data_IF_415462731089
#
_entry.id   IF_415462731089
#
_cell.length_a   1.000
_cell.length_b   1.000
_cell.length_c   1.000
_cell.angle_alpha   90.00
_cell.angle_beta   90.00
_cell.angle_gamma   90.00
#
_symmetry.space_group_name_H-M   'P 1'
#
loop_
_entity.id
_entity.type
_entity.pdbx_description
1 polymer ?
#
# COMPACT_ATOMS: atom_id res chain seq x y z
N UNK A 1 17.36 -0.53 -8.46
CA UNK A 1 16.57 -1.60 -7.13
C UNK A 1 15.19 -1.09 -7.41
N UNK A 2 14.62 -1.82 -6.87
CA UNK A 2 12.77 -1.76 -7.62
C UNK A 2 12.33 -0.97 -6.77
N UNK A 3 10.75 0.07 -6.77
CA UNK A 3 10.56 0.50 -5.92
C UNK A 3 8.91 -0.38 -5.85
N UNK A 4 8.55 -0.53 -4.51
CA UNK A 4 7.33 -0.59 -4.48
C UNK A 4 6.04 0.39 -4.86
N UNK A 5 5.13 -0.03 -5.94
CA UNK A 5 4.28 0.38 -5.85
C UNK A 5 3.03 -0.46 -5.57
N UNK A 6 1.71 0.25 -5.36
CA UNK A 6 0.79 -0.38 -4.49
C UNK A 6 -0.39 0.69 -4.01
N UNK A 7 -1.61 0.23 -4.30
CA UNK A 7 -2.38 0.46 -4.45
C UNK A 7 -4.18 -0.48 -3.48
N UNK A 8 -5.24 0.48 -3.10
CA UNK A 8 -6.45 -0.45 -2.69
C UNK A 8 -7.66 -0.05 -3.21
N UNK A 9 -7.95 -1.47 -3.25
CA UNK A 9 -9.19 -1.30 -4.18
C UNK A 9 -10.53 -1.75 -3.64
N UNK A 10 -11.28 -1.44 -3.42
CA UNK A 10 -12.50 -1.25 -2.34
C UNK A 10 -13.79 -1.97 -3.33
N UNK A 11 -15.04 -2.45 -2.91
CA UNK A 11 -16.17 -2.55 -3.87
C UNK A 11 -16.84 -1.57 -4.47
N UNK A 12 -17.47 -1.78 -5.34
CA UNK A 12 -18.07 -0.36 -5.96
C UNK A 12 -18.61 0.39 -5.18
N UNK A 13 -18.89 1.76 -4.64
CA UNK A 13 -19.29 2.64 -4.45
C UNK A 13 -18.71 2.99 -3.02
N UNK A 14 -17.48 2.05 -2.85
CA UNK A 14 -16.87 2.14 -1.63
C UNK A 14 -16.09 3.53 -1.48
N UNK A 15 -16.03 4.17 0.03
CA UNK A 15 -14.73 5.11 0.28
C UNK A 15 -13.98 4.83 0.83
N UNK A 16 -12.36 5.17 0.21
CA UNK A 16 -11.45 4.73 1.05
C UNK A 16 -10.80 5.72 1.41
N UNK A 17 -9.95 5.65 2.50
CA UNK A 17 -9.26 7.19 2.93
C UNK A 17 -7.63 5.92 3.26
N UNK A 18 -6.93 6.46 2.98
CA UNK A 18 -5.36 5.25 3.57
C UNK A 18 -4.65 6.19 3.09
N UNK A 19 -3.22 5.86 3.46
CA UNK A 19 -2.11 6.47 3.71
C UNK A 19 -0.96 5.10 4.07
N UNK A 20 0.53 5.73 4.12
CA UNK A 20 1.32 4.58 4.58
C UNK A 20 2.53 5.39 4.72
N UNK A 21 3.11 4.67 5.88
CA UNK A 21 4.53 5.44 6.88
C UNK A 21 5.70 4.57 6.07
N UNK A 22 6.51 4.82 5.48
CA UNK A 22 7.35 4.14 4.78
C UNK A 22 8.98 4.72 4.80
N UNK A 23 9.89 4.12 4.66
CA UNK A 23 11.25 4.78 4.41
C UNK A 23 11.58 5.49 2.75
N UNK A 24 12.27 6.41 2.35
CA UNK A 24 12.64 6.74 0.60
C UNK A 24 13.54 5.85 0.68
N UNK A 25 14.47 5.74 -0.32
CA UNK A 25 15.14 5.10 -0.99
C UNK A 25 16.88 5.57 -0.39
N UNK A 26 16.44 7.14 0.55
CA UNK A 26 17.70 7.13 0.99
C UNK A 26 17.41 7.02 2.85
N UNK A 27 16.71 6.77 3.37
CA UNK A 27 16.81 6.16 4.48
C UNK A 27 15.98 6.97 5.16
N UNK A 28 15.30 7.91 4.58
CA UNK A 28 14.15 9.35 5.51
C UNK A 28 13.06 8.52 5.68
N UNK A 29 12.38 8.82 6.64
CA UNK A 29 11.32 8.55 7.05
C UNK A 29 10.19 9.55 6.01
N UNK A 30 9.04 9.14 5.23
CA UNK A 30 8.38 9.32 4.61
C UNK A 30 7.05 9.21 5.27
N UNK A 31 5.65 9.77 5.42
CA UNK A 31 4.63 9.86 5.27
C UNK A 31 4.10 10.58 3.82
N UNK A 32 3.24 9.18 3.37
CA UNK A 32 2.13 9.14 1.97
C UNK A 32 1.51 9.93 2.82
N UNK A 33 0.66 11.02 1.57
CA UNK A 33 -0.47 11.17 1.46
C UNK A 33 -1.40 10.53 1.62
N UNK A 34 -2.59 11.35 1.92
CA UNK A 34 -4.08 10.79 2.27
C UNK A 34 -4.35 10.24 0.95
N UNK A 35 -4.79 9.10 0.48
CA UNK A 35 -5.60 8.54 -0.70
C UNK A 35 -6.70 8.06 -0.60
N UNK A 36 -7.63 8.55 -1.49
CA UNK A 36 -9.19 8.27 -1.77
C UNK A 36 -9.14 7.71 -3.08
N UNK A 37 -9.64 6.50 -2.25
CA UNK A 37 -10.07 5.75 -3.80
C UNK A 37 -8.72 5.11 -4.18
N UNK A 38 -8.89 4.10 -5.15
CA UNK A 38 -7.41 3.19 -5.62
C UNK A 38 -6.92 4.09 -6.56
N UNK A 39 -5.95 5.13 -5.75
CA UNK A 39 -4.88 5.50 -6.56
C UNK A 39 -3.54 5.07 -5.86
N UNK A 40 -2.34 5.06 -6.51
CA UNK A 40 -1.16 4.41 -6.48
C UNK A 40 -0.60 5.38 -5.59
N UNK A 41 0.57 4.48 -4.79
CA UNK A 41 1.19 4.92 -3.50
C UNK A 41 2.47 4.43 -4.23
N UNK A 42 3.80 5.30 -3.98
CA UNK A 42 5.35 4.32 -4.51
C UNK A 42 6.13 4.69 -2.97
N UNK A 43 6.66 3.64 -2.52
CA UNK A 43 7.87 3.35 -1.80
C UNK A 43 9.04 3.19 -2.57
N UNK A 44 10.08 4.10 -1.92
CA UNK A 44 11.51 3.70 -2.78
C UNK A 44 12.15 2.37 -1.97
N UNK A 45 12.59 1.59 -2.94
CA UNK A 45 13.70 0.73 -2.75
C UNK A 45 15.08 1.23 -2.38
N UNK A 46 15.95 0.65 -1.53
CA UNK A 46 17.28 0.49 -1.66
C UNK A 46 18.26 -0.67 -1.83
N UNK A 47 17.81 -1.79 -1.88
CA UNK A 47 18.31 -3.27 -1.76
C UNK A 47 18.24 -3.66 -0.20
N UNK A 48 17.31 -3.29 0.63
CA UNK A 48 17.71 -3.44 1.97
C UNK A 48 16.00 -3.86 2.32
N UNK A 49 16.39 -4.68 3.31
CA UNK A 49 14.34 -5.13 3.96
C UNK A 49 13.85 -3.94 4.14
N UNK A 50 12.74 -3.59 4.14
CA UNK A 50 12.30 -2.74 4.96
C UNK A 50 10.83 -2.62 4.83
N UNK A 51 10.42 -1.77 6.35
CA UNK A 51 8.58 -1.86 6.50
C UNK A 51 8.45 -0.67 5.70
N UNK A 52 6.69 -1.11 5.66
CA UNK A 52 5.81 -0.30 4.92
C UNK A 52 4.27 -0.44 5.91
N UNK A 53 3.83 0.42 6.65
CA UNK A 53 3.12 0.75 6.92
C UNK A 53 1.56 1.45 6.46
N UNK A 54 0.76 0.61 6.04
CA UNK A 54 -0.33 1.10 5.15
C UNK A 54 -1.18 1.10 6.41
N UNK A 55 -2.20 1.91 6.45
CA UNK A 55 -3.46 2.17 7.32
C UNK A 55 -4.81 3.18 6.55
N UNK A 56 -5.61 2.79 7.12
CA UNK A 56 -6.92 3.71 6.53
C UNK A 56 -8.11 3.18 6.95
N UNK A 57 -8.95 3.68 6.38
CA UNK A 57 -10.60 3.19 6.48
C UNK A 57 -11.33 3.09 5.30
N UNK A 58 -12.42 1.65 5.18
CA UNK A 58 -12.85 1.78 3.88
C UNK A 58 -14.68 1.72 4.67
N UNK A 59 -15.37 2.46 3.94
CA UNK A 59 -16.83 3.06 4.37
C UNK A 59 -17.58 1.90 3.16
N UNK A 60 -18.28 0.90 3.43
CA UNK A 60 -18.79 0.53 1.75
C UNK A 60 -20.20 1.34 1.57
N UNK A 61 -20.17 1.48 0.42
CA UNK A 61 -21.72 1.58 -0.07
C UNK A 61 -22.52 0.62 -0.34
N UNK A 62 -23.21 0.44 -1.01
CA UNK A 62 -24.53 -0.39 -1.43
C UNK A 62 -24.80 -1.55 -2.06
N UNK A 63 -23.03 -1.73 -1.99
CA UNK A 63 -22.27 -2.99 -2.47
C UNK A 63 -21.59 -3.69 -1.60
N UNK A 64 -21.42 -4.97 -1.14
CA UNK A 64 -20.72 -5.80 -0.82
C UNK A 64 -20.10 -6.75 -1.76
N UNK A 65 -18.02 -6.65 -1.17
CA UNK A 65 -17.43 -7.32 -1.69
C UNK A 65 -15.77 -6.97 -0.89
N UNK A 66 -14.91 -7.45 -1.22
CA UNK A 66 -13.76 -7.34 -1.18
C UNK A 66 -12.73 -5.84 -1.35
N UNK A 67 -11.76 -5.99 0.02
CA UNK A 67 -11.17 -4.75 -0.33
C UNK A 67 -9.72 -5.58 -0.34
N UNK A 68 -9.33 -4.86 -1.70
CA UNK A 68 -7.63 -5.92 -1.80
C UNK A 68 -6.50 -4.86 -1.56
N UNK A 69 -5.61 -5.73 -1.33
CA UNK A 69 -4.47 -4.83 -1.45
C UNK A 69 -3.42 -5.24 -2.72
N UNK A 70 -2.99 -4.39 -3.67
CA UNK A 70 -2.15 -4.95 -4.68
C UNK A 70 -0.97 -4.28 -4.70
N UNK A 71 0.05 -4.62 -5.38
CA UNK A 71 1.24 -4.42 -5.39
C UNK A 71 2.26 -4.94 -6.57
N UNK A 72 2.84 -4.13 -7.00
CA UNK A 72 3.87 -4.41 -8.38
C UNK A 72 5.64 -3.36 -8.10
N UNK A 73 6.27 -3.76 -8.99
CA UNK A 73 7.40 -3.00 -9.47
C UNK A 73 6.65 -1.85 -9.85
N UNK A 74 7.50 -0.48 -9.18
CA UNK A 74 6.94 0.91 -10.08
C UNK A 74 7.32 0.85 -11.45
N UNK A 75 8.88 0.51 -11.61
CA UNK A 75 8.80 0.32 -12.89
C UNK A 75 9.64 -0.73 -13.04
N UNK A 76 9.34 -1.64 -13.84
CA UNK A 76 10.32 -2.88 -14.28
C UNK A 76 11.93 -2.83 -14.15
N UNK A 77 12.40 -3.60 -13.35
CA UNK A 77 13.68 -4.22 -12.52
C UNK A 77 13.89 -5.54 -12.68
N UNK A 78 15.52 -5.64 -13.17
CA UNK A 78 16.05 -6.86 -13.06
C UNK A 78 15.82 -7.37 -11.24
N UNK A 79 15.86 -6.70 -10.39
CA UNK A 79 15.83 -7.11 -8.95
C UNK A 79 14.47 -7.53 -8.62
N UNK A 80 14.76 -8.61 -7.68
CA UNK A 80 13.14 -9.45 -7.10
C UNK A 80 12.53 -7.95 -6.28
N UNK A 81 11.36 -7.81 -6.00
CA UNK A 81 10.60 -7.20 -5.30
C UNK A 81 9.75 -7.99 -4.32
N UNK A 82 9.75 -8.42 -3.47
CA UNK A 82 9.77 -9.42 -2.39
C UNK A 82 8.87 -8.87 -1.01
N UNK A 83 7.47 -9.01 -0.70
CA UNK A 83 6.59 -9.33 0.55
C UNK A 83 7.33 -10.25 1.14
N UNK A 84 7.73 -10.30 2.49
CA UNK A 84 8.17 -11.13 3.21
C UNK A 84 7.05 -12.17 3.70
N UNK A 85 7.58 -13.10 4.57
CA UNK A 85 6.58 -13.89 5.15
C UNK A 85 6.60 -12.93 6.95
N UNK A 86 5.28 -13.41 6.96
CA UNK A 86 5.31 -12.64 8.45
C UNK A 86 4.44 -10.91 8.11
N UNK A 87 4.73 -10.66 7.03
CA UNK A 87 3.65 -9.90 6.57
C UNK A 87 2.10 -10.05 7.03
N UNK A 88 1.60 -8.96 7.31
CA UNK A 88 0.03 -9.37 7.94
C UNK A 88 -0.72 -7.81 7.76
N UNK A 89 -1.98 -8.58 7.84
CA UNK A 89 -3.17 -7.21 7.97
C UNK A 89 -4.12 -7.30 8.84
N UNK A 90 -4.31 -6.30 9.88
CA UNK A 90 -5.48 -6.43 10.82
C UNK A 90 -6.59 -5.20 10.24
N UNK A 91 -8.22 -5.78 10.40
CA UNK A 91 -9.04 -4.97 10.30
C UNK A 91 -9.76 -5.07 11.06
N UNK A 92 -10.49 -3.78 11.81
CA UNK A 92 -11.53 -4.32 12.37
C UNK A 92 -12.84 -3.08 11.92
N UNK A 93 -14.03 -3.65 12.38
CA UNK A 93 -15.18 -3.12 12.25
C UNK A 93 -15.39 -2.32 13.29
N UNK A 94 -15.98 -0.82 12.74
CA UNK A 94 -16.69 0.04 13.72
C UNK A 94 -17.87 -0.13 13.73
#
# INVERSE_FOLDING_TARGET
>A
VADLKFTMVGPAGSTLNWGALHLSSTDVLALSDKKAGAETLVAGGNATERQVKICGTIANGGTAGNCTLQWAQNVADVSNLLVKANSYLIARRF
#
